data_IF_631710133490
#
_entry.id   IF_631710133490
#
_cell.length_a   1.000
_cell.length_b   1.000
_cell.length_c   1.000
_cell.angle_alpha   90.00
_cell.angle_beta   90.00
_cell.angle_gamma   90.00
#
_symmetry.space_group_name_H-M   'P 1'
#
loop_
_entity.id
_entity.type
_entity.pdbx_description
1 polymer ?
#
# COMPACT_ATOMS: atom_id res chain seq x y z
N UNK A 1 -32.97 -16.93 -8.70
CA UNK A 1 -32.00 -16.58 -9.41
C UNK A 1 -30.94 -15.16 -9.22
N UNK A 2 -30.98 -13.77 -8.57
CA UNK A 2 -30.79 -13.49 -8.07
C UNK A 2 -29.46 -13.51 -6.74
N UNK A 3 -29.20 -14.36 -6.19
CA UNK A 3 -28.71 -15.08 -5.03
C UNK A 3 -27.18 -15.28 -5.73
N UNK A 4 -27.40 -16.41 -7.06
CA UNK A 4 -26.00 -16.56 -7.67
C UNK A 4 -25.36 -15.54 -8.49
N UNK A 5 -25.78 -14.21 -8.97
CA UNK A 5 -24.78 -13.55 -9.18
C UNK A 5 -23.94 -12.51 -8.24
N UNK A 6 -24.52 -12.30 -7.09
CA UNK A 6 -23.48 -11.93 -6.07
C UNK A 6 -22.61 -12.30 -5.40
N UNK A 7 -22.74 -14.10 -5.67
CA UNK A 7 -22.00 -14.79 -5.22
C UNK A 7 -20.39 -14.93 -6.22
N UNK A 8 -20.94 -14.53 -7.49
CA UNK A 8 -19.60 -14.63 -8.56
C UNK A 8 -19.01 -13.08 -8.67
N UNK A 9 -19.56 -11.98 -7.90
CA UNK A 9 -18.67 -10.61 -8.00
C UNK A 9 -17.96 -10.79 -6.51
N UNK A 10 -18.65 -11.40 -5.46
CA UNK A 10 -17.03 -11.71 -4.71
C UNK A 10 -16.03 -12.46 -4.41
N UNK A 11 -16.12 -13.27 -5.53
CA UNK A 11 -15.05 -14.23 -5.60
C UNK A 11 -13.95 -13.69 -7.16
N UNK A 12 -14.73 -13.00 -7.80
CA UNK A 12 -13.52 -11.91 -8.70
C UNK A 12 -12.26 -10.96 -8.04
N UNK A 13 -13.04 -10.85 -6.41
CA UNK A 13 -12.08 -9.71 -6.10
C UNK A 13 -10.76 -10.59 -5.03
N UNK A 14 -10.62 -12.00 -4.86
CA UNK A 14 -10.09 -11.95 -4.11
C UNK A 14 -8.54 -13.22 -5.09
N UNK A 15 -8.92 -13.00 -5.95
CA UNK A 15 -7.69 -14.06 -7.37
C UNK A 15 -6.29 -13.29 -7.67
N UNK A 16 -6.32 -11.95 -7.52
CA UNK A 16 -5.34 -11.19 -7.81
C UNK A 16 -4.43 -10.40 -7.07
N UNK A 17 -4.04 -10.82 -6.53
CA UNK A 17 -3.05 -10.09 -5.13
C UNK A 17 -1.74 -11.50 -4.89
N UNK A 18 -1.11 -12.13 -5.50
CA UNK A 18 0.09 -12.44 -5.41
C UNK A 18 0.94 -12.38 -6.37
N UNK A 19 1.66 -10.78 -6.20
CA UNK A 19 3.11 -10.29 -6.69
C UNK A 19 4.20 -11.27 -5.42
N UNK A 20 4.21 -11.81 -6.54
CA UNK A 20 5.55 -12.96 -5.91
C UNK A 20 6.46 -12.58 -6.77
N UNK A 21 7.20 -11.66 -6.64
CA UNK A 21 8.27 -11.03 -7.15
C UNK A 21 9.39 -12.36 -6.61
N UNK A 22 9.66 -12.79 -8.21
CA UNK A 22 10.84 -13.63 -8.35
C UNK A 22 11.99 -12.62 -8.43
N UNK A 23 12.58 -12.39 -7.03
CA UNK A 23 14.18 -11.67 -7.31
C UNK A 23 15.31 -13.02 -7.30
N UNK A 24 15.68 -12.91 -8.29
CA UNK A 24 17.01 -13.81 -8.87
C UNK A 24 18.03 -13.07 -7.87
N UNK A 25 18.25 -13.90 -7.15
CA UNK A 25 19.26 -13.83 -6.16
C UNK A 25 20.81 -13.79 -6.65
N UNK A 26 21.00 -12.33 -7.14
CA UNK A 26 22.33 -11.61 -7.40
C UNK A 26 22.81 -11.79 -5.93
N UNK A 27 23.78 -12.73 -5.48
CA UNK A 27 24.25 -12.83 -3.95
C UNK A 27 25.33 -11.73 -4.50
N UNK A 28 24.81 -10.18 -3.70
CA UNK A 28 25.22 -9.08 -3.53
C UNK A 28 26.26 -9.62 -2.57
N UNK A 29 27.68 -9.32 -2.81
CA UNK A 29 29.24 -9.52 -1.47
C UNK A 29 28.70 -9.02 -0.63
N UNK A 30 28.36 -9.47 0.70
CA UNK A 30 27.55 -9.19 1.73
C UNK A 30 28.74 -8.89 3.24
N UNK A 31 28.51 -6.93 3.05
CA UNK A 31 29.39 -6.20 4.00
C UNK A 31 28.59 -6.76 5.62
N UNK A 32 30.14 -6.25 6.50
CA UNK A 32 29.95 -6.65 7.92
C UNK A 32 28.76 -5.42 8.55
N UNK A 33 28.69 -4.58 7.62
CA UNK A 33 27.79 -2.76 8.26
C UNK A 33 27.27 -2.98 6.91
N UNK A 34 25.75 -2.79 7.08
CA UNK A 34 24.70 -2.12 6.10
C UNK A 34 23.90 -0.82 6.58
N UNK A 35 23.92 -0.70 5.24
CA UNK A 35 23.14 0.92 5.03
C UNK A 35 21.45 1.00 4.76
N UNK A 36 20.49 1.02 5.74
CA UNK A 36 19.46 0.94 5.32
C UNK A 36 18.41 1.61 5.45
N UNK A 37 17.55 2.67 4.60
CA UNK A 37 16.74 3.62 4.53
C UNK A 37 15.30 3.00 4.98
N UNK A 38 14.25 3.96 5.80
CA UNK A 38 13.52 3.83 6.42
C UNK A 38 11.94 5.11 6.48
N UNK A 39 11.11 4.99 5.49
CA UNK A 39 10.86 4.24 4.41
C UNK A 39 11.59 4.03 3.47
N UNK A 40 11.04 2.78 3.20
CA UNK A 40 12.15 2.38 1.56
C UNK A 40 11.52 2.54 0.46
N UNK A 41 10.19 3.02 0.31
CA UNK A 41 9.71 3.60 -0.28
C UNK A 41 9.84 5.39 -0.49
N UNK A 42 10.14 6.52 -0.87
CA UNK A 42 10.67 8.02 -0.69
C UNK A 42 9.83 8.49 -1.70
N UNK A 43 9.38 9.72 -1.15
CA UNK A 43 8.76 10.69 -2.42
C UNK A 43 9.18 12.04 -2.10
N UNK A 44 9.55 13.17 -2.76
CA UNK A 44 10.38 13.93 -2.14
C UNK A 44 9.37 15.56 -1.59
N UNK A 45 8.05 14.85 -1.70
CA UNK A 45 6.83 15.81 -1.07
C UNK A 45 6.04 15.05 -0.08
N UNK A 46 5.82 14.46 -0.38
CA UNK A 46 5.16 13.42 0.82
C UNK A 46 5.79 12.17 1.99
N UNK A 47 6.84 11.77 1.94
CA UNK A 47 7.70 11.19 2.88
C UNK A 47 8.26 12.27 3.58
N UNK A 48 8.31 12.21 5.05
CA UNK A 48 8.51 12.47 6.32
C UNK A 48 8.90 11.64 7.68
N UNK A 49 9.95 12.18 8.28
CA UNK A 49 11.02 11.31 9.36
C UNK A 49 11.71 9.92 8.28
N UNK A 50 12.47 10.66 6.90
CA UNK A 50 12.90 9.50 6.44
C UNK A 50 14.39 9.31 7.71
N UNK A 51 14.67 8.06 7.58
CA UNK A 51 15.76 7.38 8.49
C UNK A 51 16.65 6.91 7.41
N UNK A 52 18.20 6.89 7.64
CA UNK A 52 19.32 6.41 6.90
C UNK A 52 19.97 5.51 8.22
N UNK A 53 20.24 4.76 8.20
CA UNK A 53 20.70 3.96 9.49
C UNK A 53 21.97 2.85 8.66
N UNK A 54 23.33 3.21 9.22
CA UNK A 54 24.00 2.26 9.14
C UNK A 54 24.56 1.66 10.43
N UNK A 55 24.36 0.06 10.50
CA UNK A 55 24.71 -0.94 11.42
C UNK A 55 25.16 -1.97 10.98
N UNK A 56 25.48 -2.69 11.96
CA UNK A 56 26.32 -4.32 12.11
C UNK A 56 25.20 -5.34 11.38
N UNK A 57 25.81 -5.69 9.88
CA UNK A 57 25.19 -6.79 9.71
C UNK A 57 25.54 -8.24 10.08
N UNK A 58 24.00 -9.19 10.91
CA UNK A 58 24.35 -9.92 11.43
C UNK A 58 24.46 -11.94 11.27
N UNK A 59 23.85 -11.43 9.69
CA UNK A 59 24.37 -12.59 8.37
C UNK A 59 25.95 -12.49 8.36
N UNK A 60 26.78 -11.49 8.38
CA UNK A 60 27.89 -11.60 7.89
C UNK A 60 28.70 -12.10 9.17
N UNK A 61 29.92 -12.69 9.30
CA UNK A 61 30.66 -12.61 9.98
C UNK A 61 31.94 -11.65 9.77
N UNK A 62 32.43 -11.48 11.12
CA UNK A 62 33.37 -10.27 10.75
C UNK A 62 34.84 -10.37 11.50
N UNK A 63 36.18 -10.04 10.98
CA UNK A 63 37.21 -9.84 11.77
C UNK A 63 37.17 -8.71 12.82
N UNK A 64 36.22 -7.80 12.75
CA UNK A 64 35.98 -6.67 12.71
C UNK A 64 36.04 -6.51 14.48
N UNK A 65 36.87 -6.04 15.45
CA UNK A 65 37.39 -6.46 17.11
C UNK A 65 36.61 -5.32 17.57
N UNK A 66 37.02 -4.47 17.16
CA UNK A 66 36.52 -2.71 17.62
C UNK A 66 36.49 -1.47 16.91
N UNK A 67 35.03 -1.00 16.66
CA UNK A 67 34.50 0.39 16.03
C UNK A 67 35.06 1.48 16.39
N UNK A 68 36.08 2.56 15.80
CA UNK A 68 36.27 3.84 16.39
C UNK A 68 35.93 5.03 15.33
N UNK A 69 34.77 4.53 14.32
CA UNK A 69 34.48 5.61 13.67
C UNK A 69 33.47 5.00 12.75
N UNK A 70 32.18 5.88 12.66
CA UNK A 70 30.85 5.15 11.61
C UNK A 70 30.77 6.57 11.00
N UNK A 71 30.60 6.64 9.70
CA UNK A 71 30.28 8.04 8.71
C UNK A 71 29.82 7.15 7.77
N UNK A 72 28.55 8.20 7.30
CA UNK A 72 27.37 7.96 6.32
C UNK A 72 28.17 9.33 4.96
N UNK A 73 28.03 8.40 3.94
CA UNK A 73 28.76 9.30 3.05
C UNK A 73 27.34 9.95 1.79
N UNK A 74 27.60 10.78 0.61
CA UNK A 74 26.78 10.87 -0.38
C UNK A 74 27.43 11.26 -1.33
N UNK A 75 27.10 10.37 -2.48
CA UNK A 75 27.78 10.40 -3.88
C UNK A 75 27.42 12.10 -4.12
N UNK A 76 28.53 12.80 -4.49
CA UNK A 76 28.52 14.43 -5.12
C UNK A 76 29.64 14.05 -6.46
N UNK A 77 29.31 14.93 -7.44
CA UNK A 77 30.42 15.49 -8.41
C UNK A 77 31.39 15.77 -8.43
N UNK A 78 32.10 16.01 -6.98
CA UNK A 78 33.20 16.08 -6.85
C UNK A 78 34.03 14.44 -5.76
N UNK A 79 33.08 13.89 -6.07
CA UNK A 79 33.17 12.36 -5.15
C UNK A 79 32.69 12.11 -3.91
N UNK A 80 32.68 11.39 -2.52
CA UNK A 80 32.02 11.44 -1.78
C UNK A 80 32.21 12.24 -0.73
N UNK A 81 30.76 13.11 -0.40
CA UNK A 81 30.69 13.95 0.64
C UNK A 81 30.45 13.44 2.31
N UNK A 82 30.73 14.03 2.84
CA UNK A 82 30.23 13.73 4.60
C UNK A 82 28.83 14.09 4.75
N UNK A 83 27.74 13.06 4.92
CA UNK A 83 26.57 13.73 5.94
C UNK A 83 26.47 13.47 7.29
N UNK A 84 27.17 12.52 7.91
CA UNK A 84 27.10 12.47 9.63
C UNK A 84 28.69 11.43 9.41
N UNK A 85 28.82 11.98 10.82
CA UNK A 85 29.83 10.89 11.51
C UNK A 85 29.75 10.59 13.14
N UNK A 86 30.04 9.87 13.66
CA UNK A 86 30.30 9.47 15.00
C UNK A 86 31.98 9.01 15.07
N UNK A 87 32.79 9.85 15.99
CA UNK A 87 33.69 9.10 16.48
C UNK A 87 33.57 8.33 18.34
N UNK A 88 34.81 7.50 18.55
CA UNK A 88 34.41 7.15 19.83
C UNK A 88 34.36 7.95 21.26
N UNK A 89 35.19 9.14 20.89
CA UNK A 89 35.85 10.23 21.20
C UNK A 89 34.74 11.81 21.48
N UNK A 90 33.75 11.13 20.26
CA UNK A 90 32.45 12.52 21.02
C UNK A 90 31.45 11.89 21.51
N UNK A 91 30.54 12.87 22.06
CA UNK A 91 29.53 12.55 22.66
C UNK A 91 28.51 12.91 22.04
N UNK A 92 28.77 13.44 20.67
CA UNK A 92 27.46 13.20 19.63
C UNK A 92 27.78 13.14 18.11
N UNK A 93 26.73 13.06 17.22
CA UNK A 93 27.41 12.67 15.67
C UNK A 93 27.69 13.93 15.08
N UNK A 94 28.52 14.31 14.60
CA UNK A 94 28.75 15.23 13.96
C UNK A 94 27.93 15.20 12.81
N UNK A 95 27.36 16.66 11.66
CA UNK A 95 26.15 16.14 10.85
C UNK A 95 26.47 17.45 9.70
N UNK A 96 26.06 17.15 8.77
CA UNK A 96 25.97 18.36 7.59
C UNK A 96 24.59 18.40 7.17
N UNK A 97 24.07 19.72 7.59
CA UNK A 97 22.86 20.10 6.10
C UNK A 97 22.25 20.06 7.96
N UNK A 98 20.77 20.08 7.19
CA UNK A 98 19.64 20.35 8.67
C UNK A 98 18.75 18.94 9.11
N UNK A 99 19.50 18.33 9.59
CA UNK A 99 19.00 16.73 9.98
C UNK A 99 19.65 16.68 11.31
N UNK A 100 19.12 15.24 11.82
CA UNK A 100 19.19 15.05 13.24
C UNK A 100 20.19 13.69 13.25
N UNK A 101 20.89 13.11 14.30
CA UNK A 101 21.33 12.16 14.51
C UNK A 101 21.68 11.37 15.46
N UNK A 102 21.56 10.22 15.38
CA UNK A 102 21.77 9.52 16.81
C UNK A 102 23.07 8.15 16.48
N UNK A 103 23.69 7.60 17.58
CA UNK A 103 25.02 6.75 17.17
C UNK A 103 25.56 6.68 18.34
N UNK A 104 25.69 5.07 18.29
CA UNK A 104 26.76 4.70 19.14
C UNK A 104 27.72 3.90 18.93
N UNK A 105 28.90 4.01 19.07
CA UNK A 105 30.23 3.31 18.95
C UNK A 105 30.85 2.09 19.87
N UNK A 106 30.73 2.73 20.75
CA UNK A 106 31.21 2.34 22.32
C UNK A 106 30.78 0.83 22.90
N UNK A 107 29.69 0.43 22.02
CA UNK A 107 28.72 -0.68 22.68
C UNK A 107 29.23 -2.47 22.15
N UNK A 108 30.53 -2.16 21.73
CA UNK A 108 31.30 -3.24 20.73
C UNK A 108 30.42 -3.35 18.95
N UNK A 109 30.84 -4.43 18.59
CA UNK A 109 30.55 -4.85 16.87
C UNK A 109 28.93 -4.77 16.69
N UNK A 110 28.36 -5.52 17.22
CA UNK A 110 26.98 -5.66 17.17
C UNK A 110 26.21 -4.66 17.72
N UNK A 111 26.63 -3.84 18.46
CA UNK A 111 25.32 -2.43 19.26
C UNK A 111 26.01 -1.36 18.19
N UNK A 112 27.10 -1.16 17.60
CA UNK A 112 27.64 -0.10 16.62
C UNK A 112 26.62 0.27 15.59
N UNK A 113 26.14 1.97 15.68
CA UNK A 113 25.25 2.17 14.74
C UNK A 113 25.37 3.67 15.09
N UNK A 114 24.91 4.19 13.08
CA UNK A 114 24.83 6.11 13.01
C UNK A 114 23.72 5.54 12.39
N UNK A 115 22.72 6.96 12.79
CA UNK A 115 21.50 7.08 11.95
C UNK A 115 21.56 8.31 11.82
N UNK A 116 21.08 9.06 10.88
CA UNK A 116 20.71 10.24 10.60
C UNK A 116 18.78 10.30 10.39
N UNK A 117 18.31 11.33 10.68
CA UNK A 117 17.00 11.42 10.18
C UNK A 117 16.57 13.22 9.87
N UNK A 118 16.09 13.14 9.25
CA UNK A 118 15.02 14.21 8.08
C UNK A 118 13.91 14.11 8.36
N UNK A 119 13.06 15.54 9.07
CA UNK A 119 11.86 15.45 9.05
C UNK A 119 10.95 15.83 7.88
N UNK A 120 11.50 16.72 7.01
CA UNK A 120 11.05 16.77 5.79
C UNK A 120 12.15 16.17 4.75
N UNK A 121 11.64 15.33 3.84
CA UNK A 121 12.41 14.98 2.06
C UNK A 121 12.66 16.06 1.07
N UNK A 122 13.40 16.09 0.62
CA UNK A 122 13.81 17.22 -0.31
C UNK A 122 14.46 16.47 -1.59
N UNK A 123 15.06 17.50 -2.34
CA UNK A 123 15.52 17.03 -3.25
C UNK A 123 17.26 16.54 -3.15
N UNK A 124 17.83 17.15 -2.13
CA UNK A 124 19.13 16.59 -1.42
C UNK A 124 19.33 15.60 -0.73
N UNK A 125 17.94 14.84 -0.49
CA UNK A 125 17.85 13.88 0.26
C UNK A 125 18.24 12.09 -0.83
N UNK A 126 17.65 12.25 -1.99
CA UNK A 126 18.48 11.58 -3.44
C UNK A 126 19.65 11.56 -3.78
N UNK A 127 20.09 9.90 -4.49
CA UNK A 127 21.10 9.72 -4.83
C UNK A 127 21.80 8.37 -3.95
N UNK A 128 23.16 8.05 -4.27
CA UNK A 128 23.54 7.28 -4.14
C UNK A 128 24.72 7.38 -2.36
N UNK A 129 24.28 7.02 -1.62
CA UNK A 129 25.11 6.80 -0.48
C UNK A 129 25.77 5.30 0.04
N UNK A 130 26.52 5.52 1.10
CA UNK A 130 27.40 4.58 1.83
C UNK A 130 27.60 4.96 3.19
N UNK A 131 27.56 3.95 3.91
CA UNK A 131 28.24 3.53 5.22
C UNK A 131 30.04 3.19 5.35
N UNK A 132 30.88 4.05 5.90
CA UNK A 132 32.20 3.87 6.00
C UNK A 132 32.55 3.48 7.12
N UNK A 133 32.89 2.35 7.83
CA UNK A 133 33.31 2.11 9.07
C UNK A 133 34.79 2.17 9.35
N UNK A 134 35.37 2.84 10.18
CA UNK A 134 36.64 2.75 10.49
C UNK A 134 37.33 1.55 11.75
N UNK A 135 37.72 0.52 11.84
CA UNK A 135 37.83 -0.01 12.78
C UNK A 135 39.43 -0.87 13.22
N UNK A 136 39.82 -1.46 14.52
CA UNK A 136 40.55 -2.46 14.30
C UNK A 136 39.72 -3.91 14.43
N UNK A 137 40.82 -4.91 13.82
CA UNK A 137 40.49 -5.77 13.46
C UNK A 137 40.78 -6.66 14.42
N UNK A 138 41.10 -8.11 14.82
CA UNK A 138 41.12 -9.03 15.58
C UNK A 138 42.63 -9.02 15.69
N UNK A 139 43.50 -8.66 14.45
CA UNK A 139 44.89 -8.98 14.32
C UNK A 139 45.56 -7.07 15.18
N UNK A 140 44.49 -6.12 15.40
CA UNK A 140 44.60 -4.99 15.94
C UNK A 140 45.13 -3.93 14.98
N UNK A 141 44.81 -4.77 13.33
CA UNK A 141 45.09 -3.62 12.45
C UNK A 141 43.82 -2.55 11.78
N UNK A 142 44.25 -1.62 11.19
CA UNK A 142 43.43 -0.24 11.12
C UNK A 142 42.86 -1.31 9.71
N UNK A 143 41.30 -1.48 9.76
CA UNK A 143 40.28 -1.32 8.46
C UNK A 143 39.66 -0.49 8.27
N UNK A 144 39.25 0.15 6.89
CA UNK A 144 38.25 0.80 6.56
C UNK A 144 37.18 -0.43 5.65
N UNK A 145 35.93 -0.35 5.97
CA UNK A 145 35.29 -1.59 5.49
C UNK A 145 33.61 -0.26 5.23
N UNK A 146 33.67 -0.29 3.65
CA UNK A 146 32.67 -0.01 3.54
C UNK A 146 30.82 -0.51 2.91
N UNK A 147 30.24 -0.28 2.98
CA UNK A 147 28.62 -0.67 3.01
C UNK A 147 29.00 -1.16 1.34
N UNK A 148 28.08 -1.96 0.98
CA UNK A 148 27.73 -1.36 -0.37
C UNK A 148 26.81 -0.19 -0.04
N UNK A 149 26.69 0.07 -1.66
CA UNK A 149 26.31 1.74 -2.27
C UNK A 149 24.72 1.26 -2.34
N UNK A 150 23.75 2.39 -1.38
CA UNK A 150 22.48 2.62 -1.22
C UNK A 150 21.84 3.82 -2.49
N UNK A 151 21.46 3.19 -3.12
CA UNK A 151 20.72 4.22 -4.06
C UNK A 151 19.85 4.79 -3.76
N UNK A 152 19.05 5.86 -3.01
CA UNK A 152 17.69 6.32 -3.24
C UNK A 152 17.55 6.92 -3.96
N UNK A 153 16.34 6.29 -4.85
CA UNK A 153 15.77 7.27 -5.83
C UNK A 153 14.06 7.48 -5.46
N UNK A 154 13.75 8.69 -6.11
CA UNK A 154 12.24 9.13 -5.97
C UNK A 154 11.52 8.03 -6.34
N UNK A 155 9.92 7.01 -5.61
CA UNK A 155 9.22 6.05 -5.42
C UNK A 155 8.69 7.25 -6.80
N UNK A 156 8.40 6.53 -8.23
CA UNK A 156 7.68 6.83 -8.89
C UNK A 156 6.53 5.44 -8.98
N UNK A 157 5.92 6.35 -8.95
CA UNK A 157 4.27 5.43 -9.17
C UNK A 157 3.98 5.52 -10.46
N UNK A 158 3.46 3.92 -10.91
CA UNK A 158 4.00 3.84 -12.22
C UNK A 158 2.42 4.68 -12.98
N UNK A 159 2.31 5.31 -13.69
CA UNK A 159 1.05 6.40 -14.35
C UNK A 159 0.33 5.00 -14.91
N UNK A 160 0.90 4.25 -15.60
CA UNK A 160 0.43 3.00 -16.63
C UNK A 160 -0.54 1.98 -15.71
N UNK A 161 -0.07 2.10 -14.54
CA UNK A 161 -0.89 1.26 -13.24
C UNK A 161 -2.44 2.06 -12.68
N UNK A 162 -2.01 3.47 -12.84
CA UNK A 162 -3.19 4.10 -12.55
C UNK A 162 -4.08 4.41 -13.67
N UNK A 163 -4.00 4.68 -15.08
CA UNK A 163 -4.26 4.05 -16.01
C UNK A 163 -5.45 3.13 -16.39
N UNK A 164 -4.37 2.40 -16.13
CA UNK A 164 -5.12 0.90 -15.90
C UNK A 164 -6.19 0.64 -15.47
N UNK A 165 -6.11 0.74 -13.76
CA UNK A 165 -7.35 0.77 -13.24
C UNK A 165 -8.40 1.88 -13.11
N UNK A 166 -7.97 3.11 -13.87
CA UNK A 166 -8.64 4.22 -14.33
C UNK A 166 -9.88 3.50 -15.23
N UNK A 167 -9.36 2.96 -15.89
CA UNK A 167 -9.51 2.62 -17.24
C UNK A 167 -10.93 1.90 -16.87
N UNK A 168 -10.33 0.36 -16.39
CA UNK A 168 -11.04 -0.63 -15.64
C UNK A 168 -12.26 -0.13 -15.24
N UNK A 169 -11.92 0.91 -14.46
CA UNK A 169 -12.97 1.48 -13.42
C UNK A 169 -14.10 2.07 -14.34
N UNK A 170 -13.58 3.06 -15.52
CA UNK A 170 -14.53 3.55 -16.43
C UNK A 170 -15.53 2.62 -16.91
N UNK A 171 -14.72 1.21 -17.61
CA UNK A 171 -15.24 0.50 -18.88
C UNK A 171 -16.19 -0.10 -17.60
N UNK A 172 -16.48 -0.57 -16.63
CA UNK A 172 -16.81 -1.24 -15.27
C UNK A 172 -18.05 -0.36 -15.23
N UNK A 173 -17.95 1.20 -15.16
CA UNK A 173 -19.83 1.81 -14.91
C UNK A 173 -20.23 1.88 -15.96
N UNK A 174 -19.50 1.87 -16.85
CA UNK A 174 -20.84 2.09 -18.66
C UNK A 174 -21.44 0.81 -18.66
N UNK A 175 -20.56 -0.52 -18.31
CA UNK A 175 -20.80 -1.44 -18.52
C UNK A 175 -22.69 -1.85 -17.51
N UNK A 176 -22.15 -1.64 -16.25
CA UNK A 176 -23.20 -1.23 -15.39
C UNK A 176 -23.97 -0.28 -15.52
N UNK A 177 -23.87 0.48 -16.07
CA UNK A 177 -25.10 1.98 -16.45
C UNK A 177 -26.12 1.16 -17.57
N UNK A 178 -25.36 0.56 -18.22
CA UNK A 178 -26.18 0.37 -19.92
C UNK A 178 -26.78 -1.27 -19.58
N UNK A 179 -26.66 -1.76 -18.95
CA UNK A 179 -26.92 -3.21 -18.21
C UNK A 179 -28.61 -2.23 -16.99
N UNK A 180 -28.25 -1.40 -16.63
CA UNK A 180 -29.37 -0.88 -15.55
C UNK A 180 -30.48 0.18 -16.54
N UNK A 181 -30.10 0.58 -17.76
CA UNK A 181 -30.72 1.30 -18.53
C UNK A 181 -31.64 0.64 -19.38
N UNK A 182 -31.31 -1.32 -19.52
CA UNK A 182 -31.98 -1.97 -20.16
C UNK A 182 -33.05 -2.80 -19.76
N UNK A 183 -32.65 -3.02 -18.28
CA UNK A 183 -33.71 -3.90 -17.11
C UNK A 183 -34.91 -2.81 -16.78
N UNK A 184 -34.61 -1.79 -16.29
CA UNK A 184 -35.59 -1.00 -15.52
C UNK A 184 -36.52 -0.46 -16.00
N UNK A 185 -36.41 -0.03 -18.01
CA UNK A 185 -37.53 -0.41 -18.72
C UNK A 185 -38.77 -1.34 -18.58
N UNK A 186 -38.16 -2.72 -18.87
CA UNK A 186 -39.35 -3.89 -18.43
C UNK A 186 -39.48 -4.02 -17.59
N UNK A 187 -38.77 -4.27 -16.06
CA UNK A 187 -39.39 -3.99 -14.58
C UNK A 187 -40.77 -2.76 -14.34
N UNK A 188 -40.38 -1.70 -14.93
CA UNK A 188 -41.51 -0.75 -14.99
C UNK A 188 -42.56 -0.98 -15.96
N UNK A 189 -42.54 -2.02 -16.86
CA UNK A 189 -43.43 -2.67 -18.35
C UNK A 189 -44.18 -3.69 -17.14
N UNK A 190 -43.41 -4.78 -16.59
CA UNK A 190 -44.08 -5.58 -15.27
C UNK A 190 -45.17 -5.20 -14.52
N UNK A 191 -44.19 -3.97 -13.52
CA UNK A 191 -44.75 -3.19 -12.72
C UNK A 191 -46.75 -2.99 -13.11
N UNK A 192 -46.31 -2.25 -14.30
CA UNK A 192 -47.59 -1.46 -15.20
C UNK A 192 -48.59 -2.78 -15.05
N UNK A 193 -48.28 -3.90 -16.07
CA UNK A 193 -48.99 -4.99 -16.17
C UNK A 193 -49.71 -5.97 -14.86
N UNK A 194 -48.67 -5.54 -13.17
CA UNK A 194 -48.83 -5.92 -12.46
C UNK A 194 -50.61 -5.09 -12.10
N UNK A 195 -50.27 -3.79 -11.72
CA UNK A 195 -51.39 -2.35 -11.57
C UNK A 195 -52.31 -3.42 -12.32
N UNK A 196 -52.09 -3.57 -13.63
CA UNK A 196 -53.97 -3.67 -14.50
C UNK A 196 -54.20 -4.91 -13.58
N UNK A 197 -53.87 -6.26 -13.76
CA UNK A 197 -54.05 -7.35 -13.40
C UNK A 197 -54.77 -6.88 -12.07
N UNK A 198 -54.27 -6.34 -11.11
CA UNK A 198 -54.69 -5.37 -9.64
C UNK A 198 -56.12 -5.10 -9.93
N UNK A 199 -56.30 -4.10 -10.85
CA UNK A 199 -57.59 -3.50 -11.34
C UNK A 199 -58.64 -4.22 -11.49
N UNK A 200 -58.62 -5.56 -12.56
CA UNK A 200 -59.11 -6.09 -13.11
C UNK A 200 -59.58 -7.15 -11.83
N UNK A 201 -59.36 -7.76 -10.90
CA UNK A 201 -59.17 -8.32 -9.81
C UNK A 201 -60.14 -7.53 -8.73
N UNK A 202 -60.23 -6.71 -8.54
CA UNK A 202 -60.92 -5.87 -7.71
C UNK A 202 -62.03 -5.37 -8.53
N UNK A 203 -62.25 -4.63 -9.46
CA UNK A 203 -63.64 -4.98 -10.56
C UNK A 203 -64.45 -6.53 -10.27
N UNK A 204 -63.65 -7.79 -10.78
CA UNK A 204 -64.16 -8.65 -10.29
C UNK A 204 -65.02 -8.96 -9.05
N UNK A 205 -64.32 -8.77 -8.43
CA UNK A 205 -64.31 -8.43 -6.42
C UNK A 205 -65.87 -7.69 -6.73
N UNK A 206 -65.75 -6.87 -6.96
CA UNK A 206 -66.96 -5.81 -6.65
C UNK A 206 -67.96 -6.63 -7.41
N UNK A 207 -68.57 -7.07 -8.79
CA UNK A 207 -68.95 -7.46 -9.83
C UNK A 207 -70.07 -9.00 -8.86
N UNK A 208 -68.82 -10.05 -8.48
CA UNK A 208 -68.81 -11.20 -7.58
C UNK A 208 -69.82 -10.70 -5.87
N UNK A 209 -69.48 -9.67 -5.38
CA UNK A 209 -69.92 -9.26 -4.21
C UNK A 209 -71.48 -8.29 -4.58
N UNK A 210 -71.61 -7.78 -5.95
CA UNK A 210 -73.52 -7.72 -5.89
C UNK A 210 -74.09 -8.82 -6.61
N UNK A 211 -73.60 -9.48 -6.66
CA UNK A 211 -74.29 -10.77 -7.68
C UNK A 211 -74.76 -11.70 -6.21
N UNK A 212 -73.77 -12.01 -5.49
CA UNK A 212 -73.94 -12.68 -4.05
C UNK A 212 -75.41 -11.79 -3.45
N UNK A 213 -75.50 -10.42 -3.19
CA UNK A 213 -76.19 -9.45 -2.53
C UNK A 213 -77.53 -9.84 -3.37
N UNK A 214 -77.88 -9.76 -4.09
CA UNK A 214 -78.77 -9.86 -5.67
C UNK A 214 -79.69 -11.24 -5.38
N UNK A 215 -78.88 -12.34 -5.21
CA UNK A 215 -79.48 -13.63 -4.77
C UNK A 215 -79.91 -13.62 -3.67
N UNK A 216 -79.29 -12.93 -2.51
CA UNK A 216 -80.14 -13.14 -1.07
C UNK A 216 -81.00 -12.45 -0.91
N UNK A 217 -81.14 -10.94 -1.79
CA UNK A 217 -82.44 -10.33 -1.85
C UNK A 217 -83.51 -11.23 -2.14
N UNK A 218 -83.28 -12.08 -3.75
CA UNK A 218 -84.00 -12.89 -4.39
C UNK A 218 -84.64 -14.14 -3.15
N UNK A 219 -83.32 -14.82 -2.80
CA UNK A 219 -83.82 -15.60 -1.84
C UNK A 219 -84.83 -15.51 -0.65
N UNK A 220 -84.48 -14.33 -0.20
CA UNK A 220 -85.18 -13.41 0.94
C UNK A 220 -86.54 -13.55 0.46
N UNK A 221 -86.96 -12.67 -0.64
CA UNK A 221 -88.26 -12.37 -1.24
C UNK A 221 -89.51 -14.21 -1.49
N UNK A 222 -88.80 -14.95 -1.82
CA UNK A 222 -89.03 -16.25 -1.64
C UNK A 222 -89.76 -17.16 -0.46
N UNK A 223 -89.11 -16.46 0.70
CA UNK A 223 -89.38 -16.96 1.85
C UNK A 223 -90.48 -16.43 2.79
N UNK A 224 -90.88 -15.13 2.28
CA UNK A 224 -92.00 -14.09 2.39
C UNK A 224 -93.25 -14.68 1.76
N UNK A 225 -93.67 -15.45 0.94
CA UNK A 225 -94.53 -16.34 0.22
C UNK A 225 -95.06 -17.59 0.94
#
# INVERSE_FOLDING_TARGET
MILRQVALIVAVLVIHSSFVFLVTGVSTPETPFQLNVTPALVNRYTAKNMTLRCDHNPGVQTEISQVFRIRILKKSTSGWSLVAEQRDNENSPRVTGNLTASATVNSGVSGAFLQVSWLDVGEDNFGVYICEVLAFDISNRLASVPSLELDIHEFEFPTEYFESLSKETHDTVIALKKTTDSEIPSLKKDLIGVYELMGTIHQNQSSILSQIDNFETSQSSLKTV
#
